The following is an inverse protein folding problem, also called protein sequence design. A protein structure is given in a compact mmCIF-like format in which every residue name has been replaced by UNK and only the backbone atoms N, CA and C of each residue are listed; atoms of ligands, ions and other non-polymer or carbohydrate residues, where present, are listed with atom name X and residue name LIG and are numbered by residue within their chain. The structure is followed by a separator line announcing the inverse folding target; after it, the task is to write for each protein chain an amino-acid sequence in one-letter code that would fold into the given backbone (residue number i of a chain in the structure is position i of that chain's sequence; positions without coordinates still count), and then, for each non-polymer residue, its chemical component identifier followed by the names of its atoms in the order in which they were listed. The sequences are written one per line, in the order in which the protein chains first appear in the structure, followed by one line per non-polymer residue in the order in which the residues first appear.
data_IF_416848264186
#
_entry.id   IF_416848264186
#
_cell.length_a   1.000
_cell.length_b   1.000
_cell.length_c   1.000
_cell.angle_alpha   90.00
_cell.angle_beta   90.00
_cell.angle_gamma   90.00
#
_symmetry.space_group_name_H-M   'P 1'
#
loop_
_entity.id
_entity.type
_entity.pdbx_description
1 polymer ?
#
# COMPACT_ATOMS: atom_id res chain seq x y z
N UNK A 1 23.40 3.13 -12.65
CA UNK A 1 22.18 4.01 -13.74
C UNK A 1 21.17 3.31 -14.86
N UNK A 2 22.38 3.48 -15.83
CA UNK A 2 21.97 2.18 -17.25
C UNK A 2 21.00 1.48 -16.85
N UNK A 3 21.69 0.34 -16.16
CA UNK A 3 20.55 -1.31 -15.92
C UNK A 3 19.30 -0.52 -14.97
N UNK A 4 18.94 0.25 -14.46
CA UNK A 4 17.75 0.52 -13.75
C UNK A 4 17.04 1.09 -14.67
N UNK A 5 17.64 2.26 -15.78
CA UNK A 5 16.62 2.75 -16.83
C UNK A 5 16.39 1.58 -17.49
N UNK A 6 17.06 0.87 -18.54
CA UNK A 6 16.70 -0.40 -18.82
C UNK A 6 15.48 -1.18 -18.43
N UNK A 7 15.82 -2.09 -17.05
CA UNK A 7 15.10 -2.37 -16.39
C UNK A 7 13.62 -2.07 -16.39
N UNK A 8 13.23 -0.33 -16.11
CA UNK A 8 12.31 0.38 -16.11
C UNK A 8 11.87 0.69 -17.65
N UNK A 9 12.34 0.58 -18.74
CA UNK A 9 11.87 0.37 -19.95
C UNK A 9 11.59 -0.60 -20.53
N UNK A 10 11.72 -1.70 -20.33
CA UNK A 10 11.25 -2.85 -20.49
C UNK A 10 10.59 -3.68 -19.44
N UNK A 11 10.09 -2.71 -18.67
CA UNK A 11 8.80 -2.75 -17.81
C UNK A 11 7.91 -2.40 -18.26
N UNK A 12 7.84 -1.13 -18.75
CA UNK A 12 7.15 0.02 -19.23
C UNK A 12 6.38 -0.58 -20.64
N UNK A 13 7.53 -1.01 -21.50
CA UNK A 13 6.77 -1.51 -22.90
C UNK A 13 6.34 -3.17 -22.94
N UNK A 14 6.00 -3.84 -21.37
CA UNK A 14 5.73 -5.07 -21.21
C UNK A 14 6.04 -6.03 -21.81
N UNK A 15 7.58 -5.94 -21.94
CA UNK A 15 9.14 -6.95 -22.52
C UNK A 15 9.60 -7.39 -21.06
N UNK A 16 8.75 -8.30 -20.58
CA UNK A 16 8.36 -9.34 -18.87
C UNK A 16 9.88 -9.84 -19.38
N UNK A 17 10.38 -10.75 -20.12
CA UNK A 17 11.64 -11.21 -20.22
C UNK A 17 13.07 -10.44 -20.39
N UNK A 18 12.87 -9.15 -20.91
CA UNK A 18 14.12 -8.06 -20.98
C UNK A 18 13.85 -7.54 -19.54
N UNK A 19 12.53 -7.41 -19.33
CA UNK A 19 12.92 -6.56 -17.83
C UNK A 19 13.48 -7.80 -16.52
N UNK A 20 13.13 -9.06 -16.80
CA UNK A 20 13.58 -10.25 -15.88
C UNK A 20 15.19 -10.14 -15.61
N UNK A 21 15.41 -9.82 -17.24
CA UNK A 21 17.25 -10.53 -17.93
C UNK A 21 17.97 -8.92 -16.94
N UNK A 22 17.43 -7.40 -16.70
CA UNK A 22 17.78 -6.13 -16.32
C UNK A 22 17.84 -6.30 -15.05
N UNK A 23 16.93 -6.91 -14.19
CA UNK A 23 17.03 -7.03 -12.87
C UNK A 23 17.80 -8.02 -12.45
N UNK A 24 18.09 -9.22 -13.05
CA UNK A 24 19.02 -10.18 -13.03
C UNK A 24 20.77 -9.55 -13.19
N UNK A 25 20.57 -9.23 -13.76
CA UNK A 25 22.11 -8.36 -14.00
C UNK A 25 22.06 -6.95 -13.00
N UNK A 26 21.18 -6.42 -12.65
CA UNK A 26 21.18 -5.45 -11.83
C UNK A 26 21.28 -5.89 -10.17
N UNK A 27 20.98 -7.04 -9.73
CA UNK A 27 21.09 -7.89 -8.51
C UNK A 27 22.60 -8.45 -8.44
N UNK A 28 23.27 -8.97 -10.01
CA UNK A 28 24.75 -8.93 -10.13
C UNK A 28 25.76 -7.68 -9.46
N UNK A 29 25.13 -6.55 -10.11
CA UNK A 29 25.62 -5.30 -9.65
C UNK A 29 25.75 -5.20 -8.30
N UNK A 30 24.72 -5.05 -7.83
CA UNK A 30 24.29 -4.86 -6.52
C UNK A 30 25.51 -6.14 -5.69
N UNK A 31 25.42 -7.29 -5.76
CA UNK A 31 26.47 -8.10 -5.04
C UNK A 31 27.64 -7.72 -5.32
N UNK A 32 28.03 -7.32 -6.88
CA UNK A 32 29.52 -6.85 -6.70
C UNK A 32 30.10 -5.89 -6.10
N UNK A 33 28.97 -5.03 -5.19
CA UNK A 33 29.17 -3.06 -4.99
C UNK A 33 29.02 -3.78 -2.83
N UNK A 34 28.53 -4.96 -2.48
CA UNK A 34 28.90 -5.73 -1.34
C UNK A 34 27.28 -5.76 -0.53
N UNK A 35 26.65 -5.40 -1.90
CA UNK A 35 24.75 -5.44 -1.68
C UNK A 35 24.14 -4.33 -1.28
N UNK A 36 22.96 -4.00 -1.44
CA UNK A 36 22.23 -3.13 -1.21
C UNK A 36 22.02 -2.17 -0.66
N UNK A 37 22.32 -1.93 0.64
CA UNK A 37 22.53 -1.13 1.64
C UNK A 37 24.06 -0.38 1.49
N UNK A 38 25.20 -1.23 1.42
CA UNK A 38 26.82 -0.40 0.50
C UNK A 38 26.35 0.61 -0.17
N UNK A 39 25.19 0.66 -1.11
CA UNK A 39 24.87 1.40 -2.39
C UNK A 39 24.50 2.86 -2.03
N UNK A 40 24.33 2.86 -0.54
CA UNK A 40 23.93 4.34 0.43
C UNK A 40 25.57 5.00 -0.03
N UNK A 41 26.19 4.26 0.52
CA UNK A 41 27.61 5.20 0.41
C UNK A 41 27.89 6.00 -1.04
N UNK A 42 27.58 5.47 -1.74
CA UNK A 42 27.81 5.91 -3.29
C UNK A 42 26.69 7.17 -3.60
N UNK A 43 25.39 6.83 -3.19
CA UNK A 43 24.21 7.76 -3.41
C UNK A 43 23.23 7.31 -2.82
N UNK A 44 23.13 7.95 -1.75
CA UNK A 44 21.70 7.09 -0.64
C UNK A 44 20.32 7.35 -1.32
N UNK A 45 20.26 7.22 -2.97
CA UNK A 45 18.54 7.47 -3.13
C UNK A 45 18.87 6.10 -4.39
N UNK A 46 19.70 5.18 -4.39
CA UNK A 46 20.80 4.37 -5.17
C UNK A 46 19.83 2.98 -4.63
N UNK A 47 19.93 3.00 -3.55
CA UNK A 47 19.22 1.39 -2.94
C UNK A 47 17.50 1.74 -3.51
N UNK A 48 17.02 2.92 -2.93
CA UNK A 48 15.04 3.10 -3.29
C UNK A 48 15.09 2.67 -4.99
N UNK A 49 16.27 3.29 -6.00
CA UNK A 49 16.03 3.06 -6.91
C UNK A 49 16.22 1.59 -7.65
N UNK A 50 16.90 0.82 -7.14
CA UNK A 50 17.14 -0.09 -7.30
C UNK A 50 15.65 -1.27 -7.07
N UNK A 51 15.44 -0.70 -5.45
CA UNK A 51 13.93 -1.49 -4.98
C UNK A 51 12.90 -1.25 -6.03
N UNK A 52 12.48 -0.24 -6.71
CA UNK A 52 11.79 0.23 -7.28
C UNK A 52 11.54 -0.67 -8.73
N UNK A 53 12.68 -1.37 -9.11
CA UNK A 53 12.63 -1.96 -10.79
C UNK A 53 12.34 -3.30 -10.18
N UNK A 54 12.77 -3.97 -9.17
CA UNK A 54 12.28 -5.27 -8.84
C UNK A 54 11.20 -5.44 -8.18
N UNK A 55 10.40 -4.82 -7.37
CA UNK A 55 9.05 -4.63 -7.17
C UNK A 55 8.59 -4.42 -7.81
N UNK A 56 8.84 -3.00 -9.02
CA UNK A 56 7.70 -2.83 -10.44
C UNK A 56 7.29 -4.17 -10.66
N UNK A 57 8.56 -5.25 -11.12
CA UNK A 57 8.11 -5.80 -11.68
C UNK A 57 7.51 -6.89 -11.33
N UNK A 58 7.20 -7.51 -10.13
CA UNK A 58 6.87 -8.31 -9.19
C UNK A 58 5.60 -7.57 -9.47
N UNK A 59 4.79 -5.98 -9.01
CA UNK A 59 3.62 -5.77 -8.73
C UNK A 59 2.90 -5.69 -10.57
N UNK A 60 4.03 -5.27 -11.08
CA UNK A 60 3.23 -5.78 -13.06
C UNK A 60 2.98 -7.41 -13.81
N UNK A 61 4.41 -7.81 -13.11
CA UNK A 61 3.95 -9.52 -13.70
C UNK A 61 3.58 -10.68 -13.07
N UNK A 62 3.22 -10.36 -11.29
CA UNK A 62 3.08 -11.69 -10.80
C UNK A 62 4.96 -12.08 -10.56
N UNK A 63 5.55 -11.64 -10.74
CA UNK A 63 7.26 -12.32 -10.29
C UNK A 63 7.79 -12.32 -9.61
N UNK A 64 8.52 -13.39 -8.95
CA UNK A 64 9.30 -13.66 -7.81
C UNK A 64 10.52 -12.37 -7.65
N UNK A 65 10.40 -11.29 -6.54
CA UNK A 65 11.81 -10.36 -6.78
C UNK A 65 12.97 -10.75 -6.60
N UNK A 66 14.09 -10.76 -6.90
CA UNK A 66 15.03 -10.60 -7.16
C UNK A 66 16.18 -10.65 -6.21
N UNK A 67 16.03 -9.63 -5.36
CA UNK A 67 16.23 -9.31 -3.85
C UNK A 67 15.64 -9.78 -2.96
N UNK A 68 14.64 -11.02 -3.59
CA UNK A 68 14.35 -11.95 -2.06
C UNK A 68 14.53 -12.36 -1.33
N UNK A 69 14.59 -11.92 -0.20
CA UNK A 69 15.48 -13.29 0.79
C UNK A 69 14.62 -13.89 1.61
N UNK A 70 15.39 -14.94 2.07
CA UNK A 70 14.10 -16.36 2.80
C UNK A 70 14.69 -15.87 3.86
N UNK A 71 16.09 -14.87 4.83
CA UNK A 71 16.34 -14.91 5.54
C UNK A 71 16.13 -12.91 6.33
N UNK A 72 15.12 -12.91 5.49
CA UNK A 72 14.76 -11.38 5.70
C UNK A 72 14.35 -11.32 7.53
N UNK A 73 14.42 -10.49 8.11
CA UNK A 73 13.93 -9.90 9.69
C UNK A 73 12.65 -9.73 8.96
N UNK A 74 11.27 -10.68 10.04
CA UNK A 74 10.47 -10.02 10.63
C UNK A 74 10.06 -8.92 11.43
N UNK A 75 11.08 -8.92 12.35
CA UNK A 75 10.67 -7.35 13.58
C UNK A 75 10.21 -6.15 12.59
N UNK A 76 9.30 -5.20 13.31
CA UNK A 76 9.56 -4.19 13.03
C UNK A 76 10.70 -3.08 12.31
N UNK A 77 10.72 -2.86 11.56
CA UNK A 77 11.93 -1.80 11.45
C UNK A 77 11.88 -0.46 11.46
N UNK A 78 10.99 0.05 11.43
CA UNK A 78 10.46 1.72 11.01
C UNK A 78 9.83 1.92 12.74
N UNK A 79 9.10 1.40 12.93
CA UNK A 79 8.42 1.22 14.15
C UNK A 79 9.35 0.90 15.51
N UNK A 80 10.31 0.41 15.09
CA UNK A 80 11.07 -0.02 16.29
C UNK A 80 12.01 1.09 16.68
N UNK A 81 12.67 2.30 15.41
CA UNK A 81 13.98 3.41 15.23
C UNK A 81 12.96 4.35 16.18
N UNK A 82 12.13 4.37 16.74
CA UNK A 82 11.82 5.37 17.88
C UNK A 82 12.09 6.95 17.02
N UNK A 83 11.45 7.59 15.56
CA UNK A 83 11.92 8.42 14.82
C UNK A 83 11.04 9.48 15.03
N UNK A 84 9.62 9.24 15.90
CA UNK A 84 9.37 10.21 16.64
C UNK A 84 9.33 9.67 17.85
N UNK A 85 10.45 10.91 18.64
CA UNK A 85 10.99 11.14 20.07
C UNK A 85 9.53 11.44 20.99
N UNK A 86 8.55 10.59 21.04
CA UNK A 86 7.43 10.75 22.21
C UNK A 86 7.12 9.43 22.09
N UNK A 87 7.22 8.40 22.83
CA UNK A 87 5.98 7.85 23.44
C UNK A 87 5.24 8.71 24.12
N UNK A 88 4.15 9.02 23.61
CA UNK A 88 2.56 9.51 23.99
C UNK A 88 1.75 8.41 23.63
N UNK A 89 1.82 7.59 24.62
CA UNK A 89 0.49 6.51 24.44
C UNK A 89 -0.55 7.82 23.87
N UNK A 90 -0.60 7.42 22.45
CA UNK A 90 -1.89 8.23 22.21
C UNK A 90 -3.63 7.63 22.90
N UNK A 91 -3.91 8.38 23.19
CA UNK A 91 -5.10 7.87 24.23
C UNK A 91 -6.20 7.53 23.29
N UNK A 92 -6.35 7.77 21.47
CA UNK A 92 -7.13 7.32 20.76
C UNK A 92 -6.37 6.17 20.16
N UNK A 93 -5.51 5.10 20.36
CA UNK A 93 -5.29 4.07 19.60
C UNK A 93 -6.60 3.47 19.21
N UNK A 94 -7.64 3.43 18.35
CA UNK A 94 -8.86 2.70 18.13
C UNK A 94 -8.56 0.93 18.47
N UNK A 95 -9.17 0.71 19.21
CA UNK A 95 -9.78 -0.33 20.05
C UNK A 95 -9.60 -1.35 18.98
N UNK A 96 -10.47 -0.96 17.87
CA UNK A 96 -10.69 -2.05 16.98
C UNK A 96 -9.48 -2.81 16.72
N UNK A 97 -8.76 -1.65 15.60
CA UNK A 97 -7.51 -1.94 15.20
C UNK A 97 -6.73 -2.92 15.94
N UNK A 98 -6.69 -2.27 16.93
CA UNK A 98 -5.63 -3.01 17.64
C UNK A 98 -5.96 -4.80 18.27
N UNK A 99 -6.98 -4.77 18.35
CA UNK A 99 -8.14 -5.77 18.49
C UNK A 99 -7.98 -6.68 17.29
N UNK A 100 -7.88 -6.35 16.15
CA UNK A 100 -7.75 -6.95 14.55
C UNK A 100 -6.17 -7.31 14.09
N UNK A 101 -5.31 -6.65 14.42
CA UNK A 101 -3.94 -6.96 14.72
C UNK A 101 -3.12 -7.59 15.37
N UNK A 102 -4.21 -8.53 16.75
CA UNK A 102 -3.86 -9.56 17.40
C UNK A 102 -4.36 -10.51 16.64
N UNK A 103 -5.55 -10.31 16.16
CA UNK A 103 -6.35 -11.56 15.31
C UNK A 103 -5.29 -12.13 13.46
N UNK A 104 -4.20 -11.21 13.86
CA UNK A 104 -3.28 -11.55 12.20
C UNK A 104 -2.31 -12.66 12.55
N UNK A 105 -1.42 -12.95 11.23
CA UNK A 105 0.09 -13.30 11.33
C UNK A 105 0.49 -12.01 12.05
N UNK A 106 1.74 -12.24 13.18
CA UNK A 106 2.43 -11.61 13.56
C UNK A 106 3.25 -10.53 12.58
N UNK A 107 3.83 -11.48 11.71
CA UNK A 107 4.20 -11.23 10.44
C UNK A 107 3.91 -9.55 9.58
N UNK A 108 2.42 -10.01 9.52
CA UNK A 108 1.48 -9.12 8.60
C UNK A 108 0.89 -8.01 9.61
N UNK A 109 1.18 -8.14 11.16
CA UNK A 109 1.07 -6.98 11.88
C UNK A 109 2.36 -6.30 12.16
N UNK A 110 3.14 -6.65 12.06
CA UNK A 110 4.81 -5.98 11.98
C UNK A 110 4.91 -5.39 10.79
N UNK A 111 4.54 -5.42 9.34
CA UNK A 111 4.28 -5.12 8.48
C UNK A 111 3.79 -3.72 8.42
N UNK A 112 2.52 -3.84 9.14
CA UNK A 112 1.26 -2.69 9.02
C UNK A 112 1.85 -1.82 10.41
N UNK A 113 2.28 -1.96 11.56
CA UNK A 113 3.28 -1.19 12.11
C UNK A 113 4.49 -0.38 11.60
N UNK A 114 5.02 -0.80 10.32
CA UNK A 114 6.24 -0.36 9.61
C UNK A 114 5.94 0.87 8.93
N UNK A 115 4.39 0.09 7.97
CA UNK A 115 3.79 1.01 6.66
C UNK A 115 2.98 2.11 7.69
N UNK A 116 2.61 2.25 9.03
CA UNK A 116 1.92 2.84 9.94
C UNK A 116 2.89 4.17 10.73
N UNK A 117 3.68 3.78 10.93
CA UNK A 117 5.00 4.68 11.33
C UNK A 117 5.47 5.55 10.20
N UNK A 118 5.53 4.82 8.79
CA UNK A 118 5.53 5.63 7.61
C UNK A 118 5.27 6.44 6.75
N UNK A 119 3.80 6.70 7.01
CA UNK A 119 2.58 7.03 6.75
C UNK A 119 2.47 8.55 7.95
N UNK A 120 2.87 8.21 9.06
CA UNK A 120 2.74 9.19 10.57
C UNK A 120 4.09 10.33 9.98
N UNK A 121 5.35 9.58 9.63
CA UNK A 121 6.36 10.50 9.34
C UNK A 121 6.49 11.16 7.74
N UNK A 122 5.82 10.79 7.30
CA UNK A 122 5.27 11.25 5.63
C UNK A 122 3.97 12.67 6.42
N UNK A 123 3.17 12.50 6.71
CA UNK A 123 2.27 13.57 7.39
C UNK A 123 3.12 14.34 8.25
N UNK A 124 3.89 14.74 8.84
CA UNK A 124 4.98 15.15 9.64
C UNK A 124 5.71 15.94 9.03
N UNK A 125 6.42 15.10 8.20
CA UNK A 125 7.01 15.85 7.24
C UNK A 125 6.31 16.63 6.52
N UNK A 126 5.35 16.94 5.72
CA UNK A 126 4.32 17.18 5.09
C UNK A 126 4.31 18.83 6.07
N UNK A 127 3.65 18.49 6.95
CA UNK A 127 3.36 19.70 7.82
C UNK A 127 4.14 20.48 8.30
N UNK A 128 5.56 19.98 8.56
CA UNK A 128 6.42 20.84 8.87
C UNK A 128 7.31 21.37 7.73
N UNK A 129 6.97 21.23 6.45
CA UNK A 129 7.45 21.42 5.30
C UNK A 129 9.15 20.72 5.07
N UNK A 130 9.24 19.63 5.80
CA UNK A 130 10.88 19.17 5.73
C UNK A 130 11.12 17.97 5.02
N UNK A 131 11.55 17.55 4.21
CA UNK A 131 12.09 15.85 3.57
C UNK A 131 12.21 14.97 4.23
N UNK A 132 11.62 13.74 3.97
CA UNK A 132 12.49 12.44 4.59
C UNK A 132 13.70 12.70 3.97
N UNK A 133 14.48 11.54 5.02
CA UNK A 133 15.87 11.08 4.53
C UNK A 133 15.67 10.36 3.29
N UNK A 134 16.98 10.29 2.27
CA UNK A 134 16.45 9.59 0.76
C UNK A 134 16.48 7.82 1.30
N UNK A 135 17.07 7.54 2.60
CA UNK A 135 17.38 5.70 3.13
C UNK A 135 16.09 5.34 3.49
N UNK A 136 15.43 6.55 3.79
CA UNK A 136 13.91 5.91 4.40
C UNK A 136 13.12 5.49 3.52
N UNK A 137 12.91 5.88 2.20
CA UNK A 137 12.39 4.92 1.10
C UNK A 137 12.99 3.58 0.82
N UNK A 138 14.03 3.42 0.88
CA UNK A 138 14.61 1.83 0.95
C UNK A 138 14.14 0.77 1.81
N UNK A 139 14.60 1.56 2.86
CA UNK A 139 14.17 0.71 4.15
C UNK A 139 12.50 0.57 4.04
N UNK A 140 11.86 1.65 4.23
CA UNK A 140 10.77 1.41 4.14
C UNK A 140 9.91 0.35 2.86
N UNK A 141 10.68 0.48 1.76
CA UNK A 141 10.05 -0.52 0.76
C UNK A 141 10.80 -1.86 0.83
N UNK A 142 12.02 -2.01 1.75
CA UNK A 142 12.51 -3.27 2.22
C UNK A 142 11.47 -3.66 3.24
N UNK A 143 11.25 -3.08 4.53
CA UNK A 143 10.47 -3.74 5.40
C UNK A 143 9.08 -3.69 5.67
N UNK A 144 8.65 -3.28 4.12
CA UNK A 144 6.98 -3.03 3.66
C UNK A 144 6.72 -3.98 2.65
N UNK A 145 7.13 -3.37 1.25
CA UNK A 145 6.72 -3.84 0.17
C UNK A 145 7.38 -5.89 -0.25
N UNK A 146 8.84 -5.80 0.53
CA UNK A 146 9.21 -6.85 0.34
C UNK A 146 8.43 -8.05 1.24
N UNK A 147 8.34 -7.42 1.98
CA UNK A 147 7.75 -8.50 3.22
C UNK A 147 6.44 -8.78 2.68
N UNK A 148 5.52 -7.89 2.61
CA UNK A 148 4.19 -8.05 1.76
C UNK A 148 4.57 -9.01 0.51
N UNK A 149 5.41 -9.33 -0.38
CA UNK A 149 5.62 -9.97 -1.24
C UNK A 149 6.19 -11.32 -1.10
N UNK A 150 6.73 -11.78 0.07
CA UNK A 150 6.97 -12.21 0.70
C UNK A 150 5.84 -13.18 1.53
N UNK A 151 4.88 -12.49 1.98
CA UNK A 151 3.81 -13.23 2.62
C UNK A 151 2.51 -14.05 2.04
N UNK A 152 2.39 -14.95 1.94
CA UNK A 152 1.24 -16.03 1.65
C UNK A 152 0.22 -15.90 2.58
N UNK A 153 -0.54 -15.12 3.03
CA UNK A 153 -1.85 -15.51 3.87
C UNK A 153 -2.61 -16.57 3.61
N UNK A 154 -3.15 -17.27 4.62
CA UNK A 154 -4.14 -18.31 4.74
C UNK A 154 -5.37 -17.82 4.64
N UNK A 155 -5.63 -17.01 4.89
CA UNK A 155 -7.29 -16.52 5.09
C UNK A 155 -7.64 -16.02 4.15
N UNK A 156 -8.41 -15.03 3.51
CA UNK A 156 -9.28 -14.17 2.76
C UNK A 156 -9.05 -12.61 3.32
N UNK A 157 -9.39 -12.90 4.98
CA UNK A 157 -9.50 -11.57 4.97
C UNK A 157 -7.76 -10.92 5.64
N UNK A 158 -6.90 -11.72 5.36
CA UNK A 158 -5.86 -11.46 5.60
C UNK A 158 -4.99 -11.15 4.23
N UNK A 159 -5.39 -12.17 3.27
CA UNK A 159 -5.12 -11.89 1.49
C UNK A 159 -4.97 -10.59 1.06
N UNK A 160 -6.08 -10.00 1.59
CA UNK A 160 -6.82 -9.13 1.06
C UNK A 160 -6.65 -7.43 1.83
N UNK A 161 -6.03 -7.68 3.19
CA UNK A 161 -5.50 -6.54 4.12
C UNK A 161 -3.62 -6.48 3.48
N UNK A 162 -3.08 -7.69 3.37
CA UNK A 162 -1.96 -7.52 2.78
C UNK A 162 -1.98 -6.75 1.35
N UNK A 163 -2.66 -7.09 0.24
CA UNK A 163 -3.22 -6.45 -1.31
C UNK A 163 -2.97 -5.01 -0.65
N UNK A 164 -4.63 -4.72 0.31
CA UNK A 164 -4.54 -3.39 0.54
C UNK A 164 -3.40 -2.63 0.62
N UNK A 165 -3.05 -2.94 2.01
CA UNK A 165 -1.60 -2.76 1.88
C UNK A 165 -0.61 -2.73 0.78
N UNK A 166 -0.25 -3.72 0.00
CA UNK A 166 0.59 -3.64 -0.88
C UNK A 166 0.28 -2.05 -1.87
N UNK A 167 -1.36 -2.33 -2.19
CA UNK A 167 -1.83 -1.06 -3.16
C UNK A 167 -1.10 0.34 -2.57
N UNK A 168 -2.16 0.39 -1.06
CA UNK A 168 -1.66 1.78 -0.79
C UNK A 168 0.01 1.59 -0.25
N UNK A 169 0.92 1.36 -0.16
CA UNK A 169 2.82 1.40 -0.19
C UNK A 169 2.64 1.92 -1.63
N UNK A 170 2.79 0.77 -2.25
CA UNK A 170 2.45 0.92 -3.89
C UNK A 170 2.04 2.56 -4.28
N UNK A 171 1.04 2.91 -4.34
CA UNK A 171 0.32 4.14 -4.53
C UNK A 171 1.30 5.22 -3.92
N UNK A 172 2.35 5.22 -3.03
CA UNK A 172 2.91 6.34 -2.72
C UNK A 172 4.08 5.93 -3.13
N UNK A 173 5.26 4.97 -3.23
CA UNK A 173 6.36 4.69 -3.71
C UNK A 173 6.49 4.75 -5.11
N UNK A 174 5.56 4.90 -6.24
CA UNK A 174 5.26 4.42 -7.49
C UNK A 174 4.37 5.43 -8.34
N UNK A 175 4.34 6.89 -7.54
CA UNK A 175 3.23 8.05 -7.71
C UNK A 175 3.63 8.88 -8.89
N UNK A 176 5.11 8.95 -9.85
CA UNK A 176 5.84 9.54 -10.76
C UNK A 176 6.00 8.97 -11.66
N UNK A 177 5.03 7.69 -11.89
CA UNK A 177 4.26 7.10 -12.95
C UNK A 177 2.80 7.52 -13.21
N UNK A 178 2.58 8.38 -13.88
CA UNK A 178 1.32 8.66 -14.21
C UNK A 178 0.41 7.72 -15.29
N UNK A 179 0.87 6.31 -15.41
CA UNK A 179 0.54 5.14 -15.97
C UNK A 179 -0.21 4.48 -15.37
N UNK A 180 -1.84 4.46 -15.14
CA UNK A 180 -2.76 3.60 -14.78
C UNK A 180 -2.83 1.87 -15.31
N UNK A 181 -1.64 1.69 -16.25
CA UNK A 181 -1.30 0.11 -17.04
C UNK A 181 -0.43 -0.71 -16.12
N UNK A 182 0.42 0.18 -15.25
CA UNK A 182 1.37 0.00 -14.29
C UNK A 182 1.44 -1.33 -13.39
N UNK A 183 0.20 -2.01 -12.64
CA UNK A 183 0.34 -2.58 -11.76
C UNK A 183 -1.08 -3.88 -11.56
N UNK A 184 -1.10 -4.23 -12.93
CA UNK A 184 -1.97 -5.15 -13.31
C UNK A 184 -2.35 -6.01 -12.88
N UNK A 185 -1.37 -7.08 -12.13
CA UNK A 185 -0.93 -8.07 -11.46
C UNK A 185 -1.56 -7.73 -10.09
N UNK A 186 -0.90 -6.67 -9.58
CA UNK A 186 -1.50 -6.12 -8.14
C UNK A 186 -2.72 -5.85 -8.13
N UNK A 187 -3.35 -5.22 -9.24
CA UNK A 187 -4.79 -4.72 -9.26
C UNK A 187 -6.01 -6.12 -9.45
N UNK A 188 -5.43 -6.81 -10.50
CA UNK A 188 -6.21 -8.26 -10.58
C UNK A 188 -6.33 -8.70 -9.39
N UNK A 189 -5.17 -9.33 -8.61
CA UNK A 189 -5.30 -9.66 -7.60
C UNK A 189 -5.56 -9.47 -6.60
N UNK A 190 -5.82 -7.83 -5.97
CA UNK A 190 -6.94 -7.41 -5.26
C UNK A 190 -8.22 -7.50 -5.56
N UNK A 191 -8.44 -7.17 -6.80
CA UNK A 191 -10.21 -7.21 -7.03
C UNK A 191 -10.59 -8.91 -6.33
N UNK A 192 -9.35 -9.74 -6.99
CA UNK A 192 -10.49 -11.25 -6.66
C UNK A 192 -10.14 -11.12 -5.56
N UNK A 193 -8.94 -10.75 -4.59
CA UNK A 193 -8.88 -10.75 -2.71
C UNK A 193 -10.19 -10.32 -2.17
N UNK A 194 -10.50 -9.00 -2.99
CA UNK A 194 -11.83 -8.63 -2.41
C UNK A 194 -13.03 -8.98 -2.60
N UNK A 195 -13.28 -10.01 -4.02
CA UNK A 195 -14.24 -10.70 -4.00
C UNK A 195 -14.34 -12.09 -3.15
N UNK A 196 -13.77 -12.61 -2.89
CA UNK A 196 -13.15 -13.89 -1.86
C UNK A 196 -13.46 -13.44 -0.51
N UNK A 197 -12.88 -12.11 -0.09
CA UNK A 197 -13.35 -11.54 1.40
C UNK A 197 -14.79 -11.17 1.49
N UNK A 198 -15.40 -10.95 0.15
CA UNK A 198 -16.59 -10.70 0.48
C UNK A 198 -18.04 -11.86 0.60
N UNK A 199 -17.16 -12.87 0.21
CA UNK A 199 -17.62 -14.57 0.29
C UNK A 199 -17.17 -14.73 1.95
N UNK A 200 -16.49 -14.76 2.54
CA UNK A 200 -15.25 -15.18 3.67
C UNK A 200 -16.86 -14.63 4.85
N UNK A 201 -16.58 -16.09 5.72
CA UNK A 201 -17.34 -16.11 7.46
C UNK A 201 -16.99 -15.13 7.99
N UNK A 202 -15.61 -14.62 8.30
CA UNK A 202 -14.83 -13.94 8.60
C UNK A 202 -14.05 -12.42 7.62
N UNK A 203 -14.93 -11.46 8.68
CA UNK A 203 -13.93 -10.18 8.01
C UNK A 203 -13.50 -9.05 8.74
N UNK A 204 -12.48 -8.43 8.30
CA UNK A 204 -12.12 -7.29 9.06
C UNK A 204 -13.09 -6.24 9.50
N UNK A 205 -12.93 -5.76 10.77
CA UNK A 205 -13.96 -4.35 11.35
C UNK A 205 -14.23 -3.56 9.71
N UNK A 206 -15.79 -3.06 10.23
CA UNK A 206 -15.78 -2.12 9.21
C UNK A 206 -15.43 -0.89 8.66
N UNK A 207 -14.55 -0.23 9.39
CA UNK A 207 -13.80 0.85 9.30
C UNK A 207 -12.13 0.30 8.64
N UNK A 208 -11.97 -1.21 8.80
CA UNK A 208 -10.61 -1.49 8.23
C UNK A 208 -10.99 -1.80 6.46
N UNK A 209 -12.17 -2.29 6.66
CA UNK A 209 -13.06 -3.18 5.31
C UNK A 209 -13.62 -2.01 4.11
N UNK A 210 -13.77 -0.81 4.97
CA UNK A 210 -14.02 0.45 4.03
C UNK A 210 -12.62 1.02 3.53
N UNK A 211 -11.84 1.14 4.46
CA UNK A 211 -10.38 1.49 4.47
C UNK A 211 -9.67 0.52 2.80
N UNK A 212 -10.36 -0.32 2.75
CA UNK A 212 -9.46 -1.63 1.49
C UNK A 212 -10.59 -1.22 0.64
N UNK A 213 -11.91 -1.16 0.55
CA UNK A 213 -12.69 -0.60 -0.46
C UNK A 213 -12.02 0.78 -1.18
N UNK A 214 -11.84 1.55 -0.26
CA UNK A 214 -11.39 3.09 -0.78
C UNK A 214 -10.17 2.60 -1.30
N UNK A 215 -8.90 2.24 -1.06
CA UNK A 215 -7.85 2.16 -1.05
C UNK A 215 -7.88 1.36 -2.97
N UNK A 216 -9.13 0.24 -2.74
CA UNK A 216 -9.07 0.00 -4.39
C UNK A 216 -9.60 0.81 -5.24
N UNK A 217 -10.89 1.46 -4.59
CA UNK A 217 -11.52 2.15 -5.46
C UNK A 217 -10.72 4.04 -6.08
N UNK A 218 -9.89 4.07 -5.47
CA UNK A 218 -8.97 5.08 -5.85
C UNK A 218 -7.74 5.05 -6.41
N UNK A 219 -7.34 3.65 -6.57
CA UNK A 219 -6.30 3.07 -7.36
C UNK A 219 -6.55 2.41 -8.78
N UNK A 220 -7.52 1.67 -8.69
CA UNK A 220 -8.49 1.08 -10.10
C UNK A 220 -8.70 2.01 -11.11
N UNK A 221 -8.48 1.53 -12.62
CA UNK A 221 -8.65 2.05 -13.49
C UNK A 221 -9.96 2.46 -13.62
N UNK A 222 -10.09 4.08 -14.03
CA UNK A 222 -11.46 4.31 -14.21
C UNK A 222 -12.44 4.11 -15.35
N UNK A 223 -13.33 3.80 -15.35
CA UNK A 223 -14.23 2.99 -16.32
C UNK A 223 -14.44 1.23 -16.42
N UNK A 224 -13.99 0.76 -15.57
CA UNK A 224 -13.73 -0.86 -15.54
C UNK A 224 -14.26 -1.54 -13.76
N UNK A 225 -15.00 -0.56 -12.79
CA UNK A 225 -14.87 -0.73 -11.91
C UNK A 225 -15.97 -2.25 -11.70
N UNK A 226 -15.64 -3.15 -10.93
CA UNK A 226 -16.60 -4.38 -10.65
C UNK A 226 -17.93 -3.58 -9.73
N UNK A 227 -19.01 -4.07 -10.61
CA UNK A 227 -20.17 -3.30 -9.87
C UNK A 227 -20.57 -3.84 -8.66
N UNK A 228 -20.51 -5.04 -8.04
CA UNK A 228 -20.66 -5.85 -7.05
C UNK A 228 -19.61 -5.30 -6.08
N UNK A 229 -18.19 -4.84 -5.62
CA UNK A 229 -17.51 -4.07 -5.23
C UNK A 229 -17.62 -2.63 -5.18
N UNK A 230 -18.97 -2.01 -6.07
CA UNK A 230 -19.41 -0.83 -5.84
C UNK A 230 -20.69 -0.76 -5.11
N UNK A 231 -21.35 -1.92 -5.22
CA UNK A 231 -22.57 -2.41 -4.51
C UNK A 231 -22.04 -1.91 -2.59
N UNK A 232 -21.15 -3.16 -2.64
CA UNK A 232 -20.62 -3.52 -1.40
C UNK A 232 -19.81 -1.98 -0.80
N UNK A 233 -19.06 -1.34 -1.64
CA UNK A 233 -18.78 0.40 -0.87
C UNK A 233 -20.13 0.81 -0.32
N UNK A 234 -21.56 0.82 -0.80
CA UNK A 234 -22.19 1.59 -0.32
C UNK A 234 -22.86 1.13 0.77
N UNK A 235 -22.91 -0.55 0.86
CA UNK A 235 -23.44 -0.88 1.62
C UNK A 235 -22.54 -0.69 2.98
N UNK A 236 -21.37 -0.27 3.29
CA UNK A 236 -20.39 -0.45 4.10
C UNK A 236 -20.69 0.93 4.46
N UNK A 237 -20.40 2.40 3.72
CA UNK A 237 -20.77 3.37 4.31
C UNK A 237 -22.25 3.87 4.78
N UNK A 238 -23.34 2.91 4.26
CA UNK A 238 -24.64 2.61 4.44
C UNK A 238 -24.42 2.41 6.70
N UNK A 239 -23.65 1.55 6.45
CA UNK A 239 -23.73 0.59 7.64
C UNK A 239 -22.77 1.20 9.18
N UNK A 240 -22.16 2.61 7.94
CA UNK A 240 -21.35 3.68 9.06
C UNK A 240 -21.41 4.80 9.03
N UNK A 241 -22.59 4.90 8.14
CA UNK A 241 -23.95 6.19 8.02
C UNK A 241 -22.73 7.61 8.07
N UNK A 242 -22.07 6.75 6.61
CA UNK A 242 -21.31 7.33 5.96
C UNK A 242 -22.12 8.78 4.72
N UNK A 243 -21.60 9.71 5.01
CA UNK A 243 -22.80 10.66 3.85
C UNK A 243 -22.11 11.53 3.44
N UNK A 244 -20.91 11.97 3.67
CA UNK A 244 -19.69 13.26 3.38
C UNK A 244 -18.65 12.64 3.42
N UNK A 245 -17.74 14.03 2.76
CA UNK A 245 -16.29 13.40 2.59
C UNK A 245 -15.61 13.64 4.04
N UNK A 246 -16.04 14.41 4.88
CA UNK A 246 -15.54 14.12 6.15
C UNK A 246 -15.84 13.30 7.32
N UNK A 247 -16.89 12.82 7.21
CA UNK A 247 -17.15 11.57 7.76
C UNK A 247 -16.00 10.41 6.92
N UNK A 248 -16.33 10.19 5.90
CA UNK A 248 -15.54 9.38 4.93
C UNK A 248 -13.89 9.06 5.42
N UNK A 249 -13.47 10.60 5.40
CA UNK A 249 -11.52 11.13 5.62
C UNK A 249 -11.63 10.83 7.12
N UNK A 250 -12.39 11.50 7.89
CA UNK A 250 -12.32 10.80 9.19
C UNK A 250 -12.05 9.24 9.80
N UNK A 251 -12.93 8.35 9.40
CA UNK A 251 -12.58 6.80 8.95
C UNK A 251 -11.40 6.25 8.08
N UNK A 252 -10.82 6.95 7.10
CA UNK A 252 -9.77 6.64 6.21
C UNK A 252 -8.58 7.21 7.46
N UNK A 253 -8.81 7.85 8.32
CA UNK A 253 -7.64 8.48 8.95
C UNK A 253 -7.29 7.62 10.30
N UNK A 254 -8.33 7.31 10.74
CA UNK A 254 -8.60 6.39 11.79
C UNK A 254 -7.53 5.03 11.22
N UNK A 255 -7.76 4.36 10.01
CA UNK A 255 -7.13 3.44 9.65
C UNK A 255 -5.46 3.62 9.55
N UNK A 256 -5.40 4.35 8.09
CA UNK A 256 -4.38 4.30 7.79
C UNK A 256 -4.22 5.80 6.65
N UNK A 257 -3.69 6.52 6.77
CA UNK A 257 -4.01 7.74 5.53
C UNK A 257 -2.77 8.91 5.71
N UNK A 258 -2.77 9.56 4.46
CA UNK A 258 -1.58 10.30 3.91
C UNK A 258 -2.17 11.67 3.54
N UNK A 259 -2.16 12.75 4.09
CA UNK A 259 -3.05 13.61 3.55
C UNK A 259 -2.60 14.57 2.75
N UNK A 260 -1.26 15.07 1.97
CA UNK A 260 -0.94 15.35 1.38
C UNK A 260 -0.83 14.62 -0.02
N UNK A 261 -0.45 13.29 0.51
CA UNK A 261 -0.41 11.86 -0.80
C UNK A 261 -2.38 12.00 -1.56
N UNK A 262 -2.78 11.88 -0.66
CA UNK A 262 -4.27 11.04 -0.59
C UNK A 262 -5.29 12.85 -0.99
N UNK A 263 -5.49 13.38 -0.12
CA UNK A 263 -6.77 14.24 -0.26
C UNK A 263 -7.71 14.49 -1.35
N UNK A 264 -6.97 15.67 -2.25
CA UNK A 264 -6.95 15.79 -3.80
C UNK A 264 -7.44 15.18 -4.90
N UNK A 265 -6.40 13.99 -4.58
CA UNK A 265 -7.31 12.36 -5.57
C UNK A 265 -8.38 12.02 -5.19
N UNK A 266 -8.17 11.44 -3.68
CA UNK A 266 -9.24 10.55 -3.85
C UNK A 266 -10.76 11.39 -3.56
N UNK A 267 -10.81 12.49 -2.88
CA UNK A 267 -11.64 13.51 -2.77
C UNK A 267 -12.62 13.49 -3.94
N UNK A 268 -11.61 13.69 -5.33
CA UNK A 268 -12.27 14.15 -6.48
C UNK A 268 -12.59 12.58 -7.13
N UNK A 269 -12.13 11.42 -6.81
CA UNK A 269 -12.41 9.90 -7.13
C UNK A 269 -13.62 9.83 -6.80
N UNK A 270 -14.01 10.17 -5.36
CA UNK A 270 -14.79 9.33 -4.23
C UNK A 270 -16.42 10.07 -4.33
N UNK A 271 -16.18 11.38 -4.89
CA UNK A 271 -17.19 12.53 -5.00
C UNK A 271 -18.40 12.16 -5.56
N UNK A 272 -18.84 11.19 -6.59
CA UNK A 272 -19.90 10.66 -6.70
C UNK A 272 -20.29 9.44 -6.20
N UNK A 273 -19.61 8.56 -5.61
CA UNK A 273 -20.04 7.60 -4.60
C UNK A 273 -20.40 8.36 -3.52
N UNK A 274 -20.25 9.59 -2.85
CA UNK A 274 -20.44 10.15 -1.85
C UNK A 274 -22.03 10.72 -2.24
N UNK A 275 -21.82 11.58 -3.49
CA UNK A 275 -23.03 12.51 -3.80
C UNK A 275 -24.56 10.46 -3.51
N UNK A 276 -24.19 9.41 -4.35
CA UNK A 276 -25.48 8.61 -4.24
C UNK A 276 -25.08 8.16 -3.21
N UNK A 277 -24.17 8.00 -2.04
CA UNK A 277 -24.61 7.53 -0.51
C UNK A 277 -25.42 8.46 0.18
N UNK A 278 -25.35 10.07 -0.16
CA UNK A 278 -25.66 10.92 0.82
C UNK A 278 -27.54 11.31 0.32
N UNK A 279 -27.83 10.40 -1.11
CA UNK A 279 -28.94 10.62 -1.49
C UNK A 279 -29.69 8.96 -1.04
N UNK A 280 -29.46 8.24 -0.86
CA UNK A 280 -29.62 6.87 -0.37
C UNK A 280 -30.30 7.14 1.08
N UNK A 281 -29.31 8.03 2.00
CA UNK A 281 -29.46 8.71 3.40
C UNK A 281 -30.83 9.48 3.55
N UNK A 282 -30.72 10.22 2.54
CA UNK A 282 -31.91 11.05 2.56
C UNK A 282 -33.43 10.51 2.16
N UNK A 283 -33.24 9.21 1.48
CA UNK A 283 -34.37 8.99 0.97
C UNK A 283 -35.16 7.90 1.75
N UNK A 284 -34.47 7.55 3.35
CA UNK A 284 -35.03 7.41 4.41
C UNK A 284 -36.10 7.91 5.38
N UNK A 285 -37.07 8.17 4.55
CA UNK A 285 -38.62 8.74 5.67
C UNK A 285 -39.42 8.49 4.48
N UNK A 286 -39.94 7.72 3.47
CA UNK A 286 -41.10 8.20 2.39
C UNK A 286 -41.89 6.35 2.44
#
# INVERSE_FOLDING_TARGET
MVVVILGLAAEMIGDRTAAENHATGMARIVDLRGGLEMLRFDNPRLPAKVCRVDIGLALRFGCKPVFFDKDMSWNPYLSSQDFVRGKRKHPDTNHDMEAFLKTLDPRLSNVWRDLEEFAKLSNIASQTGRKLQPNIFSEAMVSILYRLLALSPESASENAFRLGMMTFAASIFFRWRDMKQRQAYLDDSFTDALIELKKAATRPPSTVLLWLLMIWRTNSVQGGGDQAIEGWILEVMDGLAICSWSELHNVLKSVLWVDCLFDASSKRILEPTLEKAARKGAGVDS
#
